data_IF_578407678234
#
_entry.id   IF_578407678234
#
_cell.length_a   1.000
_cell.length_b   1.000
_cell.length_c   1.000
_cell.angle_alpha   90.00
_cell.angle_beta   90.00
_cell.angle_gamma   90.00
#
_symmetry.space_group_name_H-M   'P 1'
#
loop_
_entity.id
_entity.type
_entity.pdbx_description
1 polymer ?
#
# COMPACT_ATOMS: atom_id res chain seq x y z
N UNK A 1 23.26 29.12 15.82
CA UNK A 1 24.13 28.27 16.18
C UNK A 1 24.26 27.42 17.19
N UNK A 2 23.31 26.17 16.42
CA UNK A 2 23.76 24.86 16.38
C UNK A 2 23.87 24.03 17.49
N UNK A 3 23.54 22.74 17.87
CA UNK A 3 22.70 21.96 16.62
C UNK A 3 21.60 21.22 17.72
N UNK A 4 20.20 20.46 16.71
CA UNK A 4 19.69 20.08 17.36
C UNK A 4 19.79 18.15 17.23
N UNK A 5 20.46 18.14 18.05
CA UNK A 5 20.81 16.46 17.90
C UNK A 5 19.70 15.58 19.05
N UNK A 6 18.54 15.68 18.33
CA UNK A 6 17.52 14.65 18.37
C UNK A 6 17.91 13.20 18.06
N UNK A 7 17.90 12.84 19.03
CA UNK A 7 18.16 11.39 19.02
C UNK A 7 17.11 10.47 18.58
N UNK A 8 17.06 10.30 17.32
CA UNK A 8 16.32 9.92 16.54
C UNK A 8 16.63 7.75 16.31
N UNK A 9 16.69 7.32 17.87
CA UNK A 9 16.89 5.84 18.12
C UNK A 9 15.75 5.05 17.92
N UNK A 10 15.03 4.96 16.57
CA UNK A 10 13.59 4.08 16.28
C UNK A 10 13.64 3.68 14.99
N UNK A 11 14.53 2.64 14.00
CA UNK A 11 14.11 1.54 13.92
C UNK A 11 14.68 0.15 13.45
N UNK A 12 15.61 -0.04 14.36
CA UNK A 12 16.82 -1.60 14.37
C UNK A 12 16.10 -2.79 15.18
N UNK A 13 14.64 -2.52 15.51
CA UNK A 13 14.11 -3.38 16.43
C UNK A 13 13.50 -4.25 15.40
N UNK A 14 12.82 -4.15 14.19
CA UNK A 14 11.76 -4.75 13.71
C UNK A 14 12.29 -6.07 12.26
N UNK A 15 13.90 -6.43 12.99
CA UNK A 15 14.82 -7.55 11.68
C UNK A 15 15.01 -8.82 12.63
N UNK A 16 14.20 -9.03 13.64
CA UNK A 16 14.43 -10.37 14.34
C UNK A 16 13.55 -11.26 13.98
N UNK A 17 13.22 -11.18 12.34
CA UNK A 17 11.95 -12.71 12.09
C UNK A 17 13.42 -13.24 12.03
N UNK A 18 13.36 -14.31 13.06
CA UNK A 18 13.88 -15.39 13.23
C UNK A 18 12.78 -16.44 12.59
N UNK A 19 12.72 -16.30 11.42
CA UNK A 19 12.24 -17.16 10.16
C UNK A 19 12.98 -18.16 10.36
N UNK A 20 13.01 -19.37 10.96
CA UNK A 20 13.86 -20.91 10.59
C UNK A 20 12.88 -21.23 9.82
N UNK A 21 13.49 -21.06 8.40
CA UNK A 21 12.58 -21.95 6.95
C UNK A 21 13.06 -23.34 7.45
N UNK A 22 12.06 -23.75 8.07
CA UNK A 22 12.19 -25.03 8.33
C UNK A 22 11.55 -26.20 7.40
N UNK A 23 11.59 -25.93 5.94
CA UNK A 23 11.46 -26.84 4.77
C UNK A 23 12.23 -26.13 3.44
N UNK A 24 13.52 -25.89 3.98
CA UNK A 24 14.75 -26.34 2.49
C UNK A 24 15.75 -26.45 2.74
N UNK A 25 16.21 -28.06 2.29
CA UNK A 25 17.22 -28.59 2.12
C UNK A 25 17.90 -28.44 0.94
N UNK A 26 18.37 -26.71 1.33
CA UNK A 26 19.79 -26.25 0.16
C UNK A 26 20.57 -25.70 1.73
N UNK A 27 21.82 -25.66 1.17
CA UNK A 27 22.77 -25.58 1.74
C UNK A 27 22.70 -23.78 1.91
N UNK A 28 22.82 -23.81 3.37
CA UNK A 28 23.03 -21.99 3.61
C UNK A 28 24.34 -21.52 2.20
N UNK A 29 23.60 -20.35 1.64
CA UNK A 29 24.68 -20.03 0.87
C UNK A 29 25.42 -19.14 2.05
N UNK A 30 25.88 -19.21 2.44
CA UNK A 30 27.31 -18.49 3.88
C UNK A 30 27.95 -17.56 2.90
N UNK A 31 28.43 -17.62 1.70
CA UNK A 31 28.95 -16.64 1.23
C UNK A 31 27.88 -15.47 0.73
N UNK A 32 26.54 -15.83 0.71
CA UNK A 32 26.04 -14.62 0.73
C UNK A 32 25.45 -13.88 1.70
N UNK A 33 25.10 -14.64 2.54
CA UNK A 33 24.91 -13.99 4.29
C UNK A 33 25.95 -13.16 5.11
N UNK A 34 27.31 -14.04 4.85
CA UNK A 34 28.63 -13.01 4.91
C UNK A 34 28.59 -11.75 4.08
N UNK A 35 28.47 -11.96 2.64
CA UNK A 35 28.48 -10.64 2.25
C UNK A 35 27.59 -9.61 1.84
N UNK A 36 26.09 -10.19 2.78
CA UNK A 36 25.19 -9.09 3.07
C UNK A 36 25.25 -7.99 4.34
N UNK A 37 25.77 -9.11 5.00
CA UNK A 37 26.13 -8.49 6.91
C UNK A 37 27.24 -7.56 6.45
N UNK A 38 28.38 -7.64 6.15
CA UNK A 38 28.97 -6.84 5.55
C UNK A 38 28.58 -5.96 5.27
N UNK A 39 28.24 -5.54 4.08
CA UNK A 39 27.42 -5.23 3.39
C UNK A 39 25.91 -4.06 4.32
N UNK A 40 25.47 -4.49 5.24
CA UNK A 40 24.56 -3.80 6.26
C UNK A 40 25.64 -3.06 7.03
N UNK A 41 26.79 -3.92 7.06
CA UNK A 41 27.91 -3.28 8.25
C UNK A 41 27.89 -1.73 7.63
N UNK A 42 28.49 -1.71 6.43
CA UNK A 42 29.17 -0.36 5.66
C UNK A 42 28.53 0.52 5.61
N UNK A 43 26.98 0.37 5.96
CA UNK A 43 25.83 1.26 5.74
C UNK A 43 26.19 2.41 6.30
N UNK A 44 26.64 2.24 7.62
CA UNK A 44 26.74 3.49 8.74
C UNK A 44 28.32 4.17 8.50
N UNK A 45 29.30 3.33 8.19
CA UNK A 45 30.24 4.31 7.76
C UNK A 45 30.15 4.99 6.33
N UNK A 46 29.90 4.08 4.86
CA UNK A 46 29.60 4.95 3.52
C UNK A 46 29.12 4.24 2.97
N UNK A 47 27.33 5.11 2.58
CA UNK A 47 26.15 4.61 2.18
C UNK A 47 26.89 4.34 0.62
N UNK A 48 27.31 5.15 -0.13
CA UNK A 48 27.66 4.59 -1.14
C UNK A 48 28.54 3.63 -1.47
N UNK A 49 29.77 3.05 -0.94
CA UNK A 49 30.22 1.81 -1.06
C UNK A 49 29.11 0.64 -0.64
N UNK A 50 28.45 0.77 0.33
CA UNK A 50 27.40 0.24 0.81
C UNK A 50 26.69 -0.25 -0.13
N UNK A 51 25.96 0.64 -1.30
CA UNK A 51 25.70 0.10 -2.39
C UNK A 51 26.29 -0.55 -3.63
N UNK A 52 27.52 -0.61 -3.49
CA UNK A 52 28.06 -1.23 -4.78
C UNK A 52 28.30 -2.50 -3.83
N UNK A 53 28.42 -3.00 -2.39
CA UNK A 53 28.96 -4.41 -1.69
C UNK A 53 27.32 -4.67 -1.56
N UNK A 54 26.26 -4.37 -1.37
CA UNK A 54 25.01 -4.78 -2.17
C UNK A 54 24.48 -5.19 -3.04
N UNK A 55 25.16 -4.28 -4.38
CA UNK A 55 25.13 -5.42 -5.51
C UNK A 55 25.84 -6.06 -5.72
N UNK A 56 26.91 -6.74 -5.10
CA UNK A 56 27.99 -7.86 -5.46
C UNK A 56 27.01 -8.81 -4.87
N UNK A 57 25.99 -8.83 -3.86
CA UNK A 57 25.35 -9.59 -3.52
C UNK A 57 24.34 -10.23 -4.46
N UNK A 58 23.78 -9.06 -5.49
CA UNK A 58 23.11 -9.61 -6.55
C UNK A 58 23.53 -10.19 -7.58
N UNK A 59 25.11 -9.75 -7.88
CA UNK A 59 25.64 -10.51 -8.84
C UNK A 59 25.98 -11.50 -8.54
N UNK A 60 26.71 -12.11 -6.72
CA UNK A 60 26.40 -13.52 -6.74
C UNK A 60 25.32 -14.62 -6.35
N UNK A 61 23.73 -13.33 -6.31
CA UNK A 61 22.42 -14.28 -5.99
C UNK A 61 22.34 -14.78 -7.82
N UNK A 62 22.88 -15.53 -8.66
CA UNK A 62 22.67 -16.18 -9.57
C UNK A 62 20.95 -16.50 -10.17
N UNK A 63 20.23 -17.22 -8.99
CA UNK A 63 18.98 -17.13 -9.48
C UNK A 63 18.55 -16.12 -8.26
N UNK A 64 17.13 -15.28 -8.35
CA UNK A 64 16.27 -14.65 -7.69
C UNK A 64 16.37 -15.18 -6.25
N UNK A 65 16.37 -14.88 -5.50
CA UNK A 65 16.33 -15.36 -3.83
C UNK A 65 16.03 -14.48 -2.86
N UNK A 66 15.79 -14.60 -1.54
CA UNK A 66 15.98 -13.78 -0.23
C UNK A 66 17.01 -13.14 -0.21
N UNK A 67 18.19 -13.50 -0.36
CA UNK A 67 19.34 -12.24 -0.17
C UNK A 67 19.32 -11.21 -0.74
N UNK A 68 19.14 -11.09 -2.29
CA UNK A 68 18.63 -10.43 -3.28
C UNK A 68 17.62 -9.59 -3.14
N UNK A 69 16.83 -10.31 -2.43
CA UNK A 69 15.16 -9.43 -2.05
C UNK A 69 15.88 -8.28 -1.10
N UNK A 70 16.40 -8.86 -0.01
CA UNK A 70 17.02 -8.04 1.41
C UNK A 70 18.07 -7.12 0.93
N UNK A 71 18.77 -7.46 -0.10
CA UNK A 71 20.05 -6.67 -0.40
C UNK A 71 19.07 -4.98 -1.03
N UNK A 72 18.48 -5.65 -2.23
CA UNK A 72 17.02 -4.31 -2.76
C UNK A 72 16.33 -3.75 -1.95
N UNK A 73 15.78 -4.10 -0.84
CA UNK A 73 15.15 -3.21 -0.14
C UNK A 73 16.03 -2.15 0.89
N UNK A 74 17.46 -2.97 1.22
CA UNK A 74 18.47 -2.14 2.06
C UNK A 74 19.04 -0.64 0.89
N UNK A 75 19.12 -1.50 -0.53
CA UNK A 75 19.22 -0.42 -1.35
C UNK A 75 18.68 0.76 -1.77
N UNK A 76 17.15 0.34 -1.43
CA UNK A 76 16.17 1.34 -1.96
C UNK A 76 16.08 2.71 -0.65
N UNK A 77 16.00 1.54 0.63
CA UNK A 77 16.06 2.96 1.66
C UNK A 77 17.30 3.75 1.60
N UNK A 78 18.84 3.17 1.24
CA UNK A 78 20.12 4.02 1.12
C UNK A 78 19.63 5.25 0.37
N UNK A 79 19.47 4.53 -1.20
CA UNK A 79 18.98 5.58 -2.35
C UNK A 79 18.02 6.52 -2.04
N UNK A 80 17.42 6.49 -0.79
CA UNK A 80 15.89 7.58 -0.22
C UNK A 80 16.93 8.38 -0.02
N UNK A 81 17.55 7.94 1.11
CA UNK A 81 18.28 9.31 2.51
C UNK A 81 19.75 9.94 1.38
N UNK A 82 19.70 9.22 0.31
CA UNK A 82 20.86 9.58 -0.63
C UNK A 82 20.10 10.97 -1.52
N UNK A 83 19.19 10.82 -1.51
CA UNK A 83 17.51 12.00 -2.58
C UNK A 83 18.22 11.28 -4.22
N UNK A 84 18.77 9.86 -4.34
CA UNK A 84 18.91 9.74 -5.83
C UNK A 84 17.69 8.67 -5.81
N UNK A 85 16.34 9.75 -6.31
CA UNK A 85 15.22 9.28 -6.54
C UNK A 85 15.13 8.18 -8.14
N UNK A 86 15.83 8.61 -9.20
CA UNK A 86 15.67 7.89 -10.09
C UNK A 86 16.26 6.42 -10.20
N UNK A 87 17.42 6.34 -9.11
CA UNK A 87 18.00 5.06 -9.45
C UNK A 87 17.61 3.70 -8.03
N UNK A 88 16.86 4.45 -7.40
CA UNK A 88 15.85 3.90 -5.99
C UNK A 88 14.61 2.93 -7.18
N UNK A 89 14.29 4.28 -8.05
CA UNK A 89 12.92 3.67 -8.96
C UNK A 89 13.25 2.53 -9.56
N UNK A 90 14.54 2.68 -9.88
CA UNK A 90 15.54 1.41 -11.05
C UNK A 90 15.66 0.30 -10.02
N UNK A 91 15.63 0.23 -8.81
CA UNK A 91 15.94 -0.81 -7.40
C UNK A 91 14.60 -1.25 -7.42
N UNK A 92 14.06 -0.36 -7.16
CA UNK A 92 12.32 -1.15 -6.82
C UNK A 92 11.88 -1.80 -7.84
N UNK A 93 11.67 -1.08 -9.19
CA UNK A 93 11.08 -1.82 -9.78
C UNK A 93 12.13 -3.30 -10.52
N UNK A 94 13.23 -3.56 -9.95
CA UNK A 94 14.08 -4.99 -10.07
C UNK A 94 13.28 -5.62 -9.00
N UNK A 95 13.35 -4.87 -7.33
CA UNK A 95 12.49 -5.76 -6.25
C UNK A 95 11.13 -6.27 -6.86
N UNK A 96 10.30 -5.50 -7.66
CA UNK A 96 8.98 -6.24 -7.92
C UNK A 96 9.26 -7.71 -8.69
N UNK A 97 10.22 -7.49 -9.69
CA UNK A 97 10.04 -9.11 -10.30
C UNK A 97 10.26 -10.08 -9.38
N UNK A 98 10.75 -10.12 -8.39
CA UNK A 98 11.23 -11.16 -7.38
C UNK A 98 9.34 -11.47 -6.59
N UNK A 99 8.46 -10.93 -6.65
CA UNK A 99 7.53 -11.22 -6.17
C UNK A 99 6.70 -12.39 -6.61
N UNK A 100 6.90 -12.55 -8.17
CA UNK A 100 6.73 -13.76 -8.60
C UNK A 100 6.65 -15.44 -8.23
N UNK A 101 7.93 -15.37 -8.03
CA UNK A 101 8.85 -16.42 -7.69
C UNK A 101 10.10 -16.67 -6.73
N UNK A 102 10.33 -15.40 -6.21
CA UNK A 102 11.56 -15.50 -5.46
C UNK A 102 11.23 -15.56 -3.88
N UNK A 103 10.04 -15.02 -3.45
CA UNK A 103 9.62 -15.09 -1.96
C UNK A 103 8.10 -15.35 -1.72
N UNK A 104 7.87 -15.06 -0.86
CA UNK A 104 6.69 -15.50 -0.40
C UNK A 104 5.87 -14.10 -0.18
N UNK A 105 4.57 -14.47 -0.58
CA UNK A 105 3.36 -13.32 -1.32
C UNK A 105 3.33 -12.07 0.12
N UNK A 106 3.26 -13.26 1.63
CA UNK A 106 3.26 -12.70 2.76
C UNK A 106 4.45 -11.68 2.84
N UNK A 107 5.94 -11.86 2.69
CA UNK A 107 6.99 -11.49 3.17
C UNK A 107 6.75 -9.99 1.90
N UNK A 108 6.27 -10.41 0.86
CA UNK A 108 6.44 -9.37 -0.12
C UNK A 108 5.67 -8.06 0.39
N UNK A 109 4.10 -8.61 0.61
CA UNK A 109 2.98 -7.73 0.87
C UNK A 109 3.73 -7.15 2.11
N UNK A 110 4.64 -7.55 3.39
CA UNK A 110 4.66 -6.67 4.36
C UNK A 110 6.09 -5.53 3.99
N UNK A 111 6.89 -6.27 2.65
CA UNK A 111 7.83 -5.41 2.62
C UNK A 111 7.62 -4.16 1.30
N UNK A 112 6.61 -4.32 0.66
CA UNK A 112 6.07 -3.44 -0.01
C UNK A 112 5.32 -2.52 0.60
N UNK A 113 4.61 -2.85 1.54
CA UNK A 113 3.87 -1.85 2.58
C UNK A 113 5.06 -1.31 3.32
N UNK A 114 6.23 -1.53 3.87
CA UNK A 114 6.97 -1.02 4.20
C UNK A 114 8.11 -0.09 3.54
N UNK A 115 7.84 0.07 2.16
CA UNK A 115 8.84 0.61 1.71
C UNK A 115 7.73 1.98 1.11
N UNK A 116 6.45 1.69 0.77
CA UNK A 116 5.57 2.70 0.56
C UNK A 116 5.30 3.80 1.72
N UNK A 117 5.46 2.98 2.79
CA UNK A 117 5.05 4.02 4.06
C UNK A 117 6.45 4.42 4.30
N UNK A 118 7.41 4.03 3.91
CA UNK A 118 8.77 5.02 4.23
C UNK A 118 8.77 6.41 3.28
N UNK A 119 8.19 6.07 2.10
CA UNK A 119 8.47 6.99 0.67
C UNK A 119 7.51 8.25 0.73
N UNK A 120 5.72 7.44 1.65
CA UNK A 120 4.99 8.61 1.84
C UNK A 120 5.51 9.72 2.99
N UNK A 121 6.24 9.38 3.69
CA UNK A 121 7.15 10.45 4.31
C UNK A 121 7.31 11.16 3.48
N UNK A 122 8.16 10.97 2.14
CA UNK A 122 8.95 11.85 1.49
C UNK A 122 7.69 13.40 1.06
N UNK A 123 8.22 14.43 0.92
CA UNK A 123 7.26 15.74 0.55
C UNK A 123 7.41 15.56 -0.88
N UNK A 124 8.13 14.51 -1.56
CA UNK A 124 8.10 14.41 -2.89
C UNK A 124 6.87 14.02 -3.66
N UNK A 125 5.84 14.41 -4.41
CA UNK A 125 4.70 13.91 -4.64
C UNK A 125 4.69 12.95 -5.78
N UNK A 126 5.30 13.62 -7.12
CA UNK A 126 5.39 13.14 -8.17
C UNK A 126 6.09 11.76 -8.33
N UNK A 127 7.04 12.16 -7.46
CA UNK A 127 7.82 10.16 -7.04
C UNK A 127 6.93 9.31 -6.09
N UNK A 128 5.67 9.62 -5.31
CA UNK A 128 5.48 9.39 -4.71
C UNK A 128 3.96 8.37 -5.35
N UNK A 129 3.58 9.17 -6.55
CA UNK A 129 2.81 8.68 -7.52
C UNK A 129 3.00 7.92 -8.75
N UNK A 130 4.30 8.05 -8.98
CA UNK A 130 5.39 6.71 -9.66
C UNK A 130 5.70 5.25 -8.93
N UNK A 131 5.53 5.35 -7.83
CA UNK A 131 5.83 4.68 -6.83
C UNK A 131 4.81 3.51 -7.04
N UNK A 132 3.24 4.32 -6.33
CA UNK A 132 2.63 3.64 -6.70
C UNK A 132 1.54 2.95 -7.88
N UNK A 133 1.64 3.76 -8.87
CA UNK A 133 1.63 3.30 -9.98
C UNK A 133 2.70 1.73 -10.47
N UNK A 134 3.94 2.26 -10.45
CA UNK A 134 4.43 1.29 -10.74
C UNK A 134 4.22 -0.44 -9.43
N UNK A 135 4.20 -0.22 -8.65
CA UNK A 135 3.41 -1.13 -7.71
C UNK A 135 2.29 -1.69 -7.98
N UNK A 136 1.76 -1.04 -8.69
CA UNK A 136 -0.15 -1.48 -9.03
C UNK A 136 -0.04 -2.05 -10.22
N UNK A 137 0.93 -1.81 -11.15
CA UNK A 137 1.06 -2.93 -12.36
C UNK A 137 2.05 -4.06 -12.28
N UNK A 138 2.53 -3.95 -11.25
CA UNK A 138 3.46 -5.21 -10.95
C UNK A 138 2.17 -6.28 -9.95
N UNK A 139 1.41 -5.27 -9.17
CA UNK A 139 0.49 -6.27 -8.31
C UNK A 139 -0.26 -6.78 -8.89
N UNK A 140 -1.19 -6.30 -10.05
CA UNK A 140 -2.02 -6.76 -10.89
C UNK A 140 -1.36 -7.97 -11.94
N UNK A 141 -0.37 -8.17 -12.03
CA UNK A 141 0.33 -9.41 -13.36
C UNK A 141 0.64 -10.62 -11.75
N UNK A 142 0.61 -10.48 -10.60
CA UNK A 142 0.83 -11.31 -9.59
C UNK A 142 -0.35 -11.67 -9.15
N UNK A 143 -1.46 -11.11 -9.66
CA UNK A 143 -2.80 -11.21 -9.23
C UNK A 143 -2.70 -11.10 -8.12
N UNK A 144 -2.15 -10.03 -7.01
CA UNK A 144 -2.68 -10.03 -5.57
C UNK A 144 -3.60 -8.95 -5.17
N UNK A 145 -4.65 -9.42 -6.06
CA UNK A 145 -6.07 -8.49 -5.56
C UNK A 145 -6.38 -8.16 -4.09
N UNK A 146 -5.97 -8.61 -2.77
CA UNK A 146 -6.22 -7.79 -1.50
C UNK A 146 -4.74 -6.91 -1.51
N UNK A 147 -3.91 -7.10 -1.74
CA UNK A 147 -2.43 -6.18 -1.46
C UNK A 147 -3.10 -4.85 -2.66
N UNK A 148 -3.40 -5.31 -3.73
CA UNK A 148 -3.79 -4.36 -5.05
C UNK A 148 -4.85 -3.36 -4.96
N UNK A 149 -6.22 -3.84 -3.80
CA UNK A 149 -7.46 -3.01 -3.82
C UNK A 149 -6.76 -2.22 -2.49
N UNK A 150 -5.97 -2.55 -1.56
CA UNK A 150 -5.33 -1.82 -0.70
C UNK A 150 -4.39 -0.72 -0.77
N UNK A 151 -3.56 -0.75 -1.75
CA UNK A 151 -3.04 0.43 -2.62
C UNK A 151 -3.66 1.22 -3.55
N UNK A 152 -4.42 0.96 -3.95
CA UNK A 152 -5.55 1.72 -5.06
C UNK A 152 -5.71 2.48 -3.89
N UNK A 153 -6.88 2.20 -2.84
CA UNK A 153 -7.31 2.59 -1.62
C UNK A 153 -6.55 3.72 -1.03
N UNK A 154 -5.09 4.09 -0.83
CA UNK A 154 -4.27 4.73 -0.64
C UNK A 154 -3.89 5.62 -1.83
N UNK A 155 -3.87 5.31 -2.91
CA UNK A 155 -3.31 6.06 -4.18
C UNK A 155 -4.65 6.99 -4.38
N UNK A 156 -5.99 6.70 -3.83
CA UNK A 156 -7.19 7.35 -4.27
C UNK A 156 -7.25 8.19 -2.90
N UNK A 157 -6.93 8.31 -1.87
CA UNK A 157 -6.97 8.78 -0.53
C UNK A 157 -5.92 10.29 -1.23
N UNK A 158 -4.38 9.60 -1.66
CA UNK A 158 -3.35 10.94 -2.03
C UNK A 158 -4.31 11.68 -2.93
N UNK A 159 -4.95 11.26 -4.33
CA UNK A 159 -5.75 11.90 -5.25
C UNK A 159 -6.53 13.13 -4.74
N UNK A 160 -7.56 12.26 -3.61
CA UNK A 160 -8.43 13.05 -2.89
C UNK A 160 -7.92 14.33 -2.17
N UNK A 161 -6.84 13.99 -1.24
CA UNK A 161 -6.24 14.92 -0.64
C UNK A 161 -5.56 16.20 -1.64
N UNK A 162 -5.40 15.52 -2.97
CA UNK A 162 -4.78 17.06 -3.99
C UNK A 162 -6.03 17.55 -5.09
N UNK A 163 -7.15 16.99 -4.61
CA UNK A 163 -8.17 17.48 -5.58
C UNK A 163 -8.13 16.98 -6.98
N UNK A 164 -7.07 16.12 -7.36
CA UNK A 164 -7.05 15.46 -8.34
C UNK A 164 -8.13 14.28 -8.78
N UNK A 165 -9.37 14.86 -9.24
CA UNK A 165 -10.50 14.20 -9.13
C UNK A 165 -10.42 13.64 -10.46
N UNK A 166 -9.95 13.90 -11.70
CA UNK A 166 -10.14 13.42 -12.37
C UNK A 166 -9.18 11.91 -12.79
N UNK A 167 -8.04 11.66 -11.75
CA UNK A 167 -7.47 10.55 -11.53
C UNK A 167 -7.45 9.40 -10.27
N UNK A 168 -8.60 10.03 -9.59
CA UNK A 168 -9.01 9.58 -8.58
C UNK A 168 -10.65 8.75 -9.12
N UNK A 169 -10.76 9.53 -10.10
CA UNK A 169 -12.45 8.96 -11.00
C UNK A 169 -11.97 7.56 -11.58
N UNK A 170 -10.59 7.17 -12.04
CA UNK A 170 -10.13 6.65 -12.98
C UNK A 170 -10.06 5.26 -11.66
N UNK A 171 -9.17 5.12 -10.52
CA UNK A 171 -8.94 4.37 -9.80
C UNK A 171 -10.21 3.62 -9.29
N UNK A 172 -11.97 4.66 -9.03
CA UNK A 172 -12.64 4.34 -8.63
C UNK A 172 -13.31 3.24 -9.58
N UNK A 173 -12.82 3.67 -10.51
CA UNK A 173 -13.85 3.05 -11.47
C UNK A 173 -13.25 1.30 -11.32
N UNK A 174 -11.78 1.42 -11.41
CA UNK A 174 -11.01 0.25 -11.39
C UNK A 174 -11.06 -0.70 -10.21
N UNK A 175 -11.73 0.46 -9.02
CA UNK A 175 -11.83 -0.47 -7.74
C UNK A 175 -13.37 -1.30 -7.50
N UNK A 176 -14.13 -0.63 -8.47
CA UNK A 176 -15.52 -0.57 -8.50
C UNK A 176 -15.77 -1.77 -9.06
N UNK A 177 -15.21 -2.08 -10.44
CA UNK A 177 -15.35 -3.11 -11.06
C UNK A 177 -14.49 -4.34 -10.65
N UNK A 178 -13.73 -4.37 -10.24
CA UNK A 178 -13.00 -5.15 -8.66
C UNK A 178 -13.99 -6.11 -7.94
N UNK A 179 -14.83 -5.05 -7.47
CA UNK A 179 -16.05 -5.72 -6.91
C UNK A 179 -17.45 -6.00 -7.28
N UNK A 180 -16.99 -5.94 -8.64
CA UNK A 180 -18.23 -6.74 -9.26
C UNK A 180 -18.01 -7.55 -9.60
N UNK A 181 -19.03 -8.73 -9.86
CA UNK A 181 -19.63 -10.14 -10.55
C UNK A 181 -19.55 -10.56 -11.72
N UNK A 182 -19.09 -11.36 -12.39
CA UNK A 182 -19.34 -11.09 -14.07
C UNK A 182 -20.44 -11.06 -14.28
N UNK A 183 -21.55 -10.84 -14.45
CA UNK A 183 -22.57 -10.25 -14.33
C UNK A 183 -22.76 -8.80 -14.35
N UNK A 184 -21.82 -8.17 -13.86
CA UNK A 184 -21.97 -6.84 -13.50
C UNK A 184 -22.68 -6.27 -12.56
N UNK A 185 -23.31 -6.94 -11.46
CA UNK A 185 -23.57 -6.71 -10.39
C UNK A 185 -22.78 -6.81 -9.20
N UNK A 186 -22.80 -5.47 -7.84
CA UNK A 186 -22.12 -5.49 -7.02
C UNK A 186 -21.50 -6.77 -6.22
N UNK A 187 -20.97 -7.62 -5.93
CA UNK A 187 -20.38 -8.68 -4.68
C UNK A 187 -20.51 -8.21 -4.20
N UNK A 188 -21.90 -8.97 -3.14
CA UNK A 188 -22.02 -8.62 -1.79
C UNK A 188 -21.14 -9.50 -0.65
N UNK A 189 -20.75 -10.07 -1.11
CA UNK A 189 -18.78 -11.02 -0.44
C UNK A 189 -18.09 -9.95 -0.11
N UNK A 190 -17.97 -8.64 -1.38
CA UNK A 190 -17.09 -7.91 -1.22
C UNK A 190 -17.82 -6.81 -0.52
N UNK A 191 -18.58 -6.50 0.23
CA UNK A 191 -19.71 -5.60 0.33
C UNK A 191 -18.34 -4.71 1.67
N UNK A 192 -17.58 -5.13 2.45
CA UNK A 192 -16.86 -4.04 2.70
C UNK A 192 -15.75 -3.40 2.37
N UNK A 193 -15.23 -4.14 1.26
CA UNK A 193 -14.91 -2.92 0.28
C UNK A 193 -15.02 -2.15 -0.35
N UNK A 194 -16.51 -2.42 -1.04
CA UNK A 194 -17.43 -1.71 -1.63
C UNK A 194 -17.97 -0.18 -0.84
N UNK A 195 -17.97 -0.59 0.58
CA UNK A 195 -18.55 0.60 1.25
C UNK A 195 -16.98 1.65 1.35
N UNK A 196 -15.53 0.72 1.53
CA UNK A 196 -14.65 1.78 1.29
C UNK A 196 -14.50 2.22 0.17
N UNK A 197 -14.65 2.35 -1.17
CA UNK A 197 -14.68 2.75 -2.26
C UNK A 197 -16.11 3.57 -2.18
N UNK A 198 -17.57 3.82 -1.89
CA UNK A 198 -18.62 4.50 -1.52
C UNK A 198 -17.96 5.38 -0.44
N UNK A 199 -17.07 5.21 0.82
CA UNK A 199 -16.93 6.33 1.22
C UNK A 199 -15.91 7.03 0.84
N UNK A 200 -14.60 6.61 -0.14
CA UNK A 200 -13.75 7.67 -1.60
C UNK A 200 -14.38 8.46 -1.84
N UNK A 201 -16.04 7.95 -2.93
CA UNK A 201 -16.55 8.45 -4.28
C UNK A 201 -17.11 9.60 -2.98
N UNK A 202 -17.98 9.64 -2.05
CA UNK A 202 -18.96 10.03 -1.40
C UNK A 202 -17.80 11.69 -0.57
N UNK A 203 -16.93 11.02 -0.35
CA UNK A 203 -15.43 12.39 0.12
C UNK A 203 -15.28 13.19 -1.31
N UNK A 204 -15.20 12.27 -2.16
CA UNK A 204 -14.88 13.10 -3.88
C UNK A 204 -15.58 14.10 -3.86
N UNK A 205 -17.45 13.42 -4.09
CA UNK A 205 -18.51 14.55 -4.76
C UNK A 205 -18.66 15.70 -3.61
N UNK A 206 -18.55 15.65 -2.28
CA UNK A 206 -18.74 16.19 -1.66
C UNK A 206 -17.82 17.48 -1.62
N UNK A 207 -16.57 17.34 -1.70
CA UNK A 207 -15.53 18.12 -2.31
C UNK A 207 -15.94 19.01 -3.72
N UNK A 208 -16.61 18.17 -4.71
CA UNK A 208 -16.92 18.64 -6.00
C UNK A 208 -18.51 19.29 -6.04
N UNK A 209 -19.18 19.44 -4.43
CA UNK A 209 -20.58 20.03 -3.97
C UNK A 209 -21.82 19.02 -5.00
N UNK A 210 -21.57 17.98 -5.12
CA UNK A 210 -22.54 17.29 -6.31
C UNK A 210 -23.48 16.73 -5.13
N UNK A 211 -24.33 17.12 -5.09
CA UNK A 211 -25.38 16.52 -4.21
C UNK A 211 -26.43 15.42 -4.84
N UNK A 212 -26.51 15.55 -6.09
CA UNK A 212 -27.36 14.76 -6.93
C UNK A 212 -27.08 13.21 -6.55
N UNK A 213 -25.71 12.89 -7.05
CA UNK A 213 -24.36 11.89 -6.81
C UNK A 213 -24.46 11.24 -5.80
N UNK A 214 -24.40 12.43 -4.79
CA UNK A 214 -24.15 12.09 -2.97
C UNK A 214 -25.46 11.00 -2.79
N UNK A 215 -26.48 11.74 -2.79
CA UNK A 215 -27.63 10.69 -2.96
C UNK A 215 -27.77 9.52 -3.28
N UNK A 216 -27.81 9.34 -4.74
CA UNK A 216 -27.38 8.14 -5.29
C UNK A 216 -26.87 7.30 -4.38
N UNK A 217 -25.36 7.61 -3.96
CA UNK A 217 -24.19 6.75 -3.69
C UNK A 217 -24.85 6.44 -2.03
N UNK A 218 -25.48 7.21 -1.09
CA UNK A 218 -26.25 6.78 -0.29
C UNK A 218 -27.29 5.77 0.18
N UNK A 219 -28.32 6.12 -1.17
CA UNK A 219 -28.89 4.84 -1.42
C UNK A 219 -28.29 3.43 -1.59
N UNK A 220 -27.31 3.85 -2.48
CA UNK A 220 -26.64 2.04 -2.68
C UNK A 220 -25.89 1.83 -1.76
N UNK A 221 -25.26 2.53 -0.60
CA UNK A 221 -24.41 2.12 0.21
C UNK A 221 -25.90 1.44 1.31
N UNK A 222 -26.85 1.48 1.28
CA UNK A 222 -28.05 1.19 2.22
C UNK A 222 -28.48 -0.29 1.68
N UNK A 223 -27.99 -0.65 0.62
CA UNK A 223 -28.00 -2.02 0.47
C UNK A 223 -27.63 -3.03 0.73
N UNK A 224 -26.01 -2.36 1.01
CA UNK A 224 -24.70 -3.38 1.81
C UNK A 224 -25.39 -3.87 3.16
N UNK A 225 -25.96 -4.75 3.48
CA UNK A 225 -26.34 -4.67 4.95
C UNK A 225 -25.32 -5.88 5.53
N UNK A 226 -24.83 -7.09 4.81
CA UNK A 226 -24.25 -7.91 5.36
C UNK A 226 -22.80 -7.59 5.33
N UNK A 227 -22.53 -6.43 5.15
CA UNK A 227 -21.08 -6.33 5.69
C UNK A 227 -20.69 -5.50 7.14
N UNK A 228 -19.85 -5.67 7.49
CA UNK A 228 -19.13 -4.67 9.11
C UNK A 228 -18.45 -3.98 8.55
N UNK A 229 -18.65 -2.86 8.53
CA UNK A 229 -17.16 -1.48 7.85
C UNK A 229 -16.71 -1.55 9.30
N UNK A 230 -15.86 -0.98 9.24
CA UNK A 230 -15.06 -0.08 10.13
C UNK A 230 -15.90 1.27 10.66
N UNK A 231 -16.12 1.68 11.54
CA UNK A 231 -16.69 2.65 12.28
C UNK A 231 -16.63 3.91 11.48
N UNK A 232 -15.19 4.21 11.23
CA UNK A 232 -14.67 5.55 10.68
C UNK A 232 -15.38 5.27 8.90
N UNK A 233 -15.64 4.63 8.50
CA UNK A 233 -16.13 4.42 6.95
C UNK A 233 -17.77 4.61 7.19
N UNK A 234 -18.54 4.17 8.29
CA UNK A 234 -19.90 4.26 8.37
C UNK A 234 -19.72 5.75 8.54
N UNK A 235 -19.48 6.31 9.38
CA UNK A 235 -18.87 7.51 9.65
C UNK A 235 -19.31 8.92 8.93
N UNK A 236 -18.57 8.66 7.90
CA UNK A 236 -18.52 9.13 6.70
C UNK A 236 -19.28 9.49 5.74
N UNK A 237 -20.32 7.70 5.49
CA UNK A 237 -21.66 7.34 5.06
C UNK A 237 -22.55 8.27 5.73
N UNK A 238 -22.85 8.07 7.26
CA UNK A 238 -23.87 8.91 7.56
C UNK A 238 -23.58 10.16 7.97
N UNK A 239 -22.60 10.81 7.60
CA UNK A 239 -22.30 12.41 8.08
C UNK A 239 -23.03 12.97 6.28
N UNK A 240 -22.77 12.27 5.19
CA UNK A 240 -23.14 12.34 3.65
C UNK A 240 -25.11 12.59 4.10
N UNK A 241 -25.80 11.61 4.59
CA UNK A 241 -27.21 11.65 5.08
C UNK A 241 -27.78 12.32 5.96
N UNK A 242 -26.93 12.49 6.76
CA UNK A 242 -27.30 14.01 7.68
C UNK A 242 -27.46 15.21 7.34
N UNK A 243 -26.29 15.86 6.51
CA UNK A 243 -26.37 16.71 5.48
C UNK A 243 -28.09 16.70 4.81
N UNK A 244 -28.98 17.65 4.77
CA UNK A 244 -30.59 17.45 4.90
C UNK A 244 -30.69 16.80 3.94
N UNK A 245 -30.51 15.52 3.80
CA UNK A 245 -31.81 14.99 2.77
C UNK A 245 -33.23 14.29 3.08
N UNK A 246 -34.11 14.97 4.13
CA UNK A 246 -35.21 14.74 4.55
C UNK A 246 -35.36 13.99 5.78
N UNK A 247 -36.28 13.81 7.10
CA UNK A 247 -35.95 13.73 8.16
C UNK A 247 -36.43 11.82 8.77
N UNK A 248 -36.52 10.94 7.39
CA UNK A 248 -37.46 10.03 7.73
C UNK A 248 -36.01 8.96 7.82
N UNK A 249 -34.86 8.97 6.91
CA UNK A 249 -34.42 7.84 6.56
C UNK A 249 -33.17 7.41 8.15
N UNK A 250 -33.41 8.38 8.85
CA UNK A 250 -31.67 8.26 10.23
C UNK A 250 -32.68 7.38 11.45
N UNK A 251 -33.96 7.31 11.48
CA UNK A 251 -34.93 6.42 12.28
C UNK A 251 -34.94 5.14 11.89
N UNK A 252 -34.85 5.06 11.04
CA UNK A 252 -34.78 3.10 10.03
C UNK A 252 -33.36 2.71 10.80
N UNK A 253 -32.47 3.60 11.02
CA UNK A 253 -30.99 2.56 10.99
C UNK A 253 -30.27 2.20 12.64
N UNK A 254 -30.72 3.42 13.41
CA UNK A 254 -30.71 3.35 14.71
C UNK A 254 -31.20 2.51 15.25
N UNK A 255 -32.85 2.17 15.25
CA UNK A 255 -33.52 0.62 15.74
C UNK A 255 -32.92 -0.75 15.23
N UNK A 256 -32.05 -1.22 14.28
CA UNK A 256 -31.64 -2.00 13.96
C UNK A 256 -30.14 -2.72 14.19
N UNK A 257 -29.45 -1.63 14.28
CA UNK A 257 -28.16 -1.67 15.44
C UNK A 257 -28.04 -1.98 17.34
N UNK A 258 -29.46 -1.67 17.60
CA UNK A 258 -29.82 -1.84 19.19
C UNK A 258 -30.48 -3.12 19.48
N UNK A 259 -30.65 -4.44 18.08
CA UNK A 259 -31.28 -5.11 17.98
C UNK A 259 -30.37 -6.26 17.79
N UNK A 260 -29.52 -6.48 17.68
CA UNK A 260 -28.43 -7.33 17.39
C UNK A 260 -27.26 -7.37 18.26
#
# INVERSE_FOLDING_TARGET
>A
MSDMEDDFTCDDEEDYDLEYSEDSNSEPNVDLENQYYNSKALKEDDSKAALSSFQKVLELEGEKGEWGFKALKQMIKINFKLTNFPEMMNRYKQLLTYIRSAVTRNYSEKSINSILDYISTSKQMDLLQEFYETTLEALKDAKNDRLWFKTNTKLGKLYLEREEYGKLQKILRQLHQSCQTDDGEDDLKKGTQLLEIYALEIQMYTAQKNNKKLKALYEQSLHIKSAIPHPLIMGVIRECGDTPFSPTDLIAFSMHCQNN
#
